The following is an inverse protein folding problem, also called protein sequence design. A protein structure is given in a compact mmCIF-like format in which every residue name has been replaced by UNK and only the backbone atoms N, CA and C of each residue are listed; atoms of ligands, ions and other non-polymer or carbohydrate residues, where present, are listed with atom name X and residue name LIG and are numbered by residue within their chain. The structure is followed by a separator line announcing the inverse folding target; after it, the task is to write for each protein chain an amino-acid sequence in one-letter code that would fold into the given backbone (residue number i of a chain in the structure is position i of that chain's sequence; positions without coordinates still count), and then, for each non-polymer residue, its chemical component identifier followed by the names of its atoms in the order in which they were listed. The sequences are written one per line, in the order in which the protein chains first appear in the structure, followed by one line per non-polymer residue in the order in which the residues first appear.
data_IF_428435556397
#
_entry.id   IF_428435556397
#
_cell.length_a   1.000
_cell.length_b   1.000
_cell.length_c   1.000
_cell.angle_alpha   90.00
_cell.angle_beta   90.00
_cell.angle_gamma   90.00
#
_symmetry.space_group_name_H-M   'P 1'
#
loop_
_entity.id
_entity.type
_entity.pdbx_description
1 polymer ?
#
# COMPACT_ATOMS: atom_id res chain seq x y z
N UNK A 1 14.73 14.18 -19.55
CA UNK A 1 13.49 13.68 -19.52
C UNK A 1 12.14 13.70 -21.03
N UNK A 2 11.22 13.10 -20.51
CA UNK A 2 10.34 13.40 -21.57
C UNK A 2 9.44 13.56 -21.06
N UNK A 3 8.13 14.22 -21.87
CA UNK A 3 6.58 14.54 -22.18
C UNK A 3 5.92 14.07 -23.36
N UNK A 4 5.24 13.59 -23.40
CA UNK A 4 4.18 13.03 -24.37
C UNK A 4 3.91 11.56 -24.74
N UNK A 5 3.36 11.21 -26.14
CA UNK A 5 2.99 9.90 -26.20
C UNK A 5 3.90 8.98 -26.24
N UNK A 6 3.91 7.71 -25.66
CA UNK A 6 4.27 6.88 -25.32
C UNK A 6 5.15 6.09 -26.82
N UNK A 7 4.37 5.98 -28.13
CA UNK A 7 4.94 5.69 -29.21
C UNK A 7 6.08 6.57 -29.75
N UNK A 8 6.34 7.60 -29.05
CA UNK A 8 7.24 8.82 -29.25
C UNK A 8 8.86 8.56 -28.86
N UNK A 9 8.58 8.31 -27.48
CA UNK A 9 9.53 7.93 -26.82
C UNK A 9 10.35 7.26 -26.72
N UNK A 10 10.18 6.17 -27.63
CA UNK A 10 11.52 5.56 -28.25
C UNK A 10 12.29 6.17 -29.46
N UNK A 11 11.63 6.73 -30.23
CA UNK A 11 12.30 7.79 -30.89
C UNK A 11 12.92 9.11 -30.37
N UNK A 12 13.01 9.29 -29.41
CA UNK A 12 13.06 10.79 -28.54
C UNK A 12 14.47 10.34 -28.17
N UNK A 13 14.28 9.25 -27.09
CA UNK A 13 15.86 9.02 -26.67
C UNK A 13 16.78 8.35 -27.32
N UNK A 14 16.35 7.65 -28.62
CA UNK A 14 17.35 7.31 -29.60
C UNK A 14 17.80 8.40 -30.33
N UNK A 15 17.11 9.69 -30.51
CA UNK A 15 17.88 11.28 -30.93
C UNK A 15 19.17 11.30 -30.27
N UNK A 16 18.48 11.28 -28.95
CA UNK A 16 19.45 11.37 -27.41
C UNK A 16 20.67 10.55 -27.25
N UNK A 17 21.07 9.49 -28.24
CA UNK A 17 22.09 8.60 -28.32
C UNK A 17 21.87 7.62 -27.46
N UNK A 18 20.63 7.28 -26.86
CA UNK A 18 20.03 5.99 -26.05
C UNK A 18 18.97 5.32 -26.51
N UNK A 19 19.67 3.97 -27.31
CA UNK A 19 18.63 3.06 -28.42
C UNK A 19 17.97 2.20 -27.11
N UNK A 20 17.24 1.93 -26.88
CA UNK A 20 16.46 0.60 -26.04
C UNK A 20 16.39 -0.92 -26.82
N UNK A 21 17.64 -1.94 -25.93
CA UNK A 21 17.71 -2.92 -26.71
C UNK A 21 16.48 -3.90 -27.03
N UNK A 22 16.59 -4.43 -28.03
CA UNK A 22 15.16 -5.38 -28.85
C UNK A 22 14.79 -6.20 -27.51
N UNK A 23 15.22 -6.28 -26.75
CA UNK A 23 14.80 -8.03 -26.19
C UNK A 23 14.60 -6.87 -24.43
N UNK A 24 14.36 -5.79 -24.10
CA UNK A 24 14.27 -4.93 -22.87
C UNK A 24 12.48 -4.55 -22.70
N UNK A 25 12.21 -3.67 -22.27
CA UNK A 25 11.31 -3.07 -21.97
C UNK A 25 11.32 -1.65 -21.44
N UNK A 26 10.76 -0.85 -22.37
CA UNK A 26 11.08 0.97 -22.73
C UNK A 26 11.02 1.23 -21.96
N UNK A 27 9.72 1.22 -20.96
CA UNK A 27 9.57 1.69 -19.69
C UNK A 27 10.33 1.58 -18.68
N UNK A 28 11.44 0.21 -18.24
CA UNK A 28 11.94 0.26 -17.41
C UNK A 28 13.75 0.39 -17.91
N UNK A 29 13.61 0.72 -19.11
CA UNK A 29 14.91 1.53 -19.76
C UNK A 29 15.25 2.95 -19.47
N UNK A 30 13.73 3.29 -20.05
CA UNK A 30 13.88 4.98 -19.35
C UNK A 30 13.99 5.47 -17.82
N UNK A 31 13.48 4.65 -17.10
CA UNK A 31 13.39 4.93 -15.52
C UNK A 31 15.06 4.62 -15.02
N UNK A 32 15.49 3.25 -15.28
CA UNK A 32 17.01 3.07 -15.56
C UNK A 32 17.93 4.33 -15.80
N UNK A 33 17.56 4.97 -17.10
CA UNK A 33 18.41 6.22 -17.53
C UNK A 33 18.27 7.31 -16.86
N UNK A 34 16.72 7.75 -16.92
CA UNK A 34 16.60 9.20 -15.50
C UNK A 34 16.82 8.85 -14.35
N UNK A 35 17.28 7.29 -13.77
CA UNK A 35 17.32 7.58 -11.96
C UNK A 35 18.91 7.48 -11.67
N UNK A 36 19.59 8.26 -10.92
CA UNK A 36 20.23 8.83 -9.88
C UNK A 36 20.87 7.44 -9.42
N UNK A 37 22.15 6.65 -9.58
CA UNK A 37 22.77 5.93 -9.09
C UNK A 37 23.41 6.22 -7.52
N UNK A 38 23.40 6.17 -6.50
CA UNK A 38 23.77 6.78 -5.15
C UNK A 38 24.72 5.33 -4.54
N UNK A 39 25.16 4.32 -5.22
CA UNK A 39 25.88 3.48 -4.43
C UNK A 39 27.56 3.72 -4.39
N UNK A 40 27.55 4.61 -5.23
CA UNK A 40 29.02 5.04 -5.00
C UNK A 40 29.27 6.81 -5.42
N UNK A 41 29.87 7.65 -5.07
CA UNK A 41 30.47 8.96 -5.67
C UNK A 41 30.15 9.00 -6.96
N UNK A 42 31.11 8.54 -7.15
CA UNK A 42 31.74 8.69 -8.56
C UNK A 42 30.72 7.86 -9.47
N UNK A 43 29.86 6.82 -9.77
CA UNK A 43 28.92 6.50 -9.98
C UNK A 43 26.95 8.09 -9.85
N UNK A 44 27.11 8.17 -8.63
CA UNK A 44 26.07 9.39 -8.29
C UNK A 44 26.63 10.93 -9.02
N UNK A 45 28.39 11.00 -9.44
CA UNK A 45 28.77 12.18 -10.48
C UNK A 45 28.27 11.56 -12.00
N UNK A 46 28.43 10.39 -12.59
CA UNK A 46 28.32 9.97 -13.62
C UNK A 46 27.03 10.26 -13.85
N UNK A 47 25.92 9.46 -13.09
CA UNK A 47 24.65 9.73 -13.14
C UNK A 47 23.77 10.89 -13.13
N UNK A 48 24.58 12.33 -12.63
CA UNK A 48 23.96 13.76 -12.57
C UNK A 48 24.36 14.14 -13.71
N UNK A 49 25.71 14.29 -13.94
CA UNK A 49 25.84 14.23 -15.83
C UNK A 49 25.16 13.64 -16.63
N UNK A 50 24.73 12.95 -16.28
CA UNK A 50 23.50 12.46 -17.30
C UNK A 50 22.55 12.76 -17.27
N UNK A 51 21.94 13.28 -16.32
CA UNK A 51 20.62 14.03 -15.71
C UNK A 51 20.53 15.16 -16.79
N UNK A 52 21.69 15.84 -15.87
CA UNK A 52 21.75 17.28 -16.85
C UNK A 52 21.64 17.32 -18.38
N UNK A 53 22.32 16.44 -18.59
CA UNK A 53 22.41 16.44 -20.26
C UNK A 53 21.28 15.91 -21.02
N UNK A 54 20.09 15.11 -20.28
CA UNK A 54 18.94 15.05 -20.15
C UNK A 54 17.63 16.02 -20.16
N UNK A 55 18.22 16.97 -19.42
CA UNK A 55 17.18 17.63 -18.64
C UNK A 55 17.42 18.97 -20.04
N UNK A 56 18.49 19.15 -20.42
CA UNK A 56 18.92 20.27 -21.59
C UNK A 56 18.18 19.97 -22.83
N UNK A 57 18.44 18.43 -22.78
CA UNK A 57 17.57 17.93 -24.35
C UNK A 57 16.29 18.02 -23.99
N UNK A 58 15.96 17.83 -23.24
CA UNK A 58 14.60 18.13 -22.70
C UNK A 58 13.65 19.47 -22.70
N UNK A 59 14.31 20.83 -22.29
CA UNK A 59 14.24 22.01 -22.43
C UNK A 59 14.08 22.27 -24.14
N UNK A 60 15.06 22.06 -24.70
CA UNK A 60 15.33 22.43 -26.21
C UNK A 60 14.04 21.46 -26.89
N UNK A 61 13.64 20.59 -26.23
CA UNK A 61 12.44 20.02 -27.20
C UNK A 61 11.55 20.45 -27.16
N UNK A 62 10.88 20.70 -25.55
CA UNK A 62 9.60 21.34 -25.05
C UNK A 62 10.07 22.99 -25.61
N UNK A 63 10.70 23.72 -26.05
CA UNK A 63 10.66 24.87 -26.55
C UNK A 63 10.53 25.01 -28.06
N UNK A 64 10.85 23.95 -28.66
CA UNK A 64 10.62 23.22 -30.23
C UNK A 64 8.84 22.89 -30.21
N UNK A 65 8.82 22.03 -29.65
CA UNK A 65 6.97 22.01 -29.18
C UNK A 65 6.39 23.52 -29.20
N UNK A 66 6.65 24.02 -28.26
CA UNK A 66 5.88 25.36 -28.17
C UNK A 66 5.87 26.62 -29.37
N UNK A 67 7.09 26.72 -29.65
CA UNK A 67 7.19 27.62 -30.59
C UNK A 67 6.70 26.61 -32.31
N UNK A 68 6.70 25.40 -32.46
CA UNK A 68 5.76 24.96 -33.24
C UNK A 68 4.03 24.93 -32.63
N UNK A 69 3.48 24.66 -31.72
CA UNK A 69 2.54 25.22 -30.93
C UNK A 69 2.12 26.45 -31.18
N UNK A 70 2.64 27.56 -31.00
CA UNK A 70 1.90 28.63 -31.64
C UNK A 70 1.13 29.01 -32.60
N UNK A 71 2.16 28.39 -33.65
CA UNK A 71 1.19 27.97 -35.22
C UNK A 71 0.57 26.99 -35.20
N UNK A 72 -0.02 26.50 -34.31
CA UNK A 72 -1.28 25.46 -34.56
C UNK A 72 -2.42 25.76 -33.38
N UNK A 73 -2.57 27.20 -32.70
CA UNK A 73 -3.38 27.37 -31.85
C UNK A 73 -4.70 27.60 -32.25
N UNK A 74 -5.68 26.63 -33.28
CA UNK A 74 -7.17 26.51 -33.80
C UNK A 74 -7.21 24.78 -33.56
N UNK A 75 -7.03 24.18 -32.45
CA UNK A 75 -7.61 23.23 -32.41
C UNK A 75 -7.90 22.63 -30.37
N UNK A 76 -9.51 23.33 -30.52
CA UNK A 76 -9.42 23.62 -29.08
C UNK A 76 -9.68 21.84 -28.51
N UNK A 77 -9.15 20.83 -27.79
CA UNK A 77 -9.06 20.19 -27.35
C UNK A 77 -10.42 20.50 -26.24
N UNK A 78 -11.82 20.07 -26.40
CA UNK A 78 -12.71 20.34 -25.50
C UNK A 78 -11.94 19.88 -24.11
N UNK A 79 -11.73 20.37 -22.92
CA UNK A 79 -11.35 19.71 -21.71
C UNK A 79 -12.62 18.90 -21.16
N UNK A 80 -12.55 17.76 -21.43
CA UNK A 80 -13.33 16.62 -20.61
C UNK A 80 -13.17 16.81 -19.35
N UNK A 81 -14.31 17.27 -18.52
CA UNK A 81 -13.96 17.83 -17.05
C UNK A 81 -13.58 16.49 -16.11
N UNK A 82 -12.04 16.60 -16.33
CA UNK A 82 -11.24 15.26 -15.44
C UNK A 82 -12.03 15.23 -14.31
N UNK A 83 -13.04 13.90 -14.03
CA UNK A 83 -14.04 13.43 -13.57
C UNK A 83 -14.31 13.96 -12.29
N UNK A 84 -15.55 14.67 -11.96
CA UNK A 84 -15.37 15.29 -10.83
C UNK A 84 -15.44 14.20 -9.76
N UNK A 85 -14.31 13.92 -9.19
CA UNK A 85 -14.23 12.93 -7.66
C UNK A 85 -15.30 12.83 -7.16
N UNK A 86 -16.06 12.13 -7.02
CA UNK A 86 -17.15 12.41 -6.58
C UNK A 86 -16.56 12.11 -5.10
N UNK A 87 -17.09 13.21 -3.90
CA UNK A 87 -17.16 13.62 -2.48
C UNK A 87 -17.48 13.09 -1.69
N UNK A 88 -17.54 11.48 -1.83
CA UNK A 88 -17.72 9.69 -1.02
C UNK A 88 -18.70 9.23 -2.34
N UNK A 89 -18.65 8.48 -2.69
CA UNK A 89 -19.33 7.76 -3.86
C UNK A 89 -20.66 6.82 -3.10
N UNK A 90 -20.35 7.03 -1.60
CA UNK A 90 -21.17 5.63 -0.87
C UNK A 90 -21.75 6.33 0.18
N UNK A 91 -22.87 6.17 0.99
CA UNK A 91 -23.85 6.19 2.15
C UNK A 91 -22.83 5.57 3.05
N UNK A 92 -22.77 5.69 4.57
CA UNK A 92 -22.02 5.08 5.84
C UNK A 92 -22.22 4.26 6.01
N UNK A 93 -23.06 3.35 5.79
CA UNK A 93 -23.75 2.63 6.17
C UNK A 93 -22.85 1.51 5.31
N UNK A 94 -23.01 1.56 4.27
CA UNK A 94 -22.26 0.67 2.75
C UNK A 94 -20.78 1.00 3.45
N UNK A 95 -20.15 1.57 3.55
CA UNK A 95 -18.78 2.12 3.29
C UNK A 95 -18.21 1.08 4.82
N UNK A 96 -19.33 0.80 6.36
CA UNK A 96 -19.17 0.06 7.59
C UNK A 96 -19.13 -1.30 7.05
N UNK A 97 -20.46 -1.60 6.24
CA UNK A 97 -20.89 -3.02 5.68
C UNK A 97 -19.56 -3.76 4.83
N UNK A 98 -19.02 -2.89 3.84
CA UNK A 98 -18.36 -3.26 3.25
C UNK A 98 -16.45 -3.83 4.32
N UNK A 99 -16.24 -2.89 4.88
CA UNK A 99 -14.99 -2.90 5.94
C UNK A 99 -15.18 -3.92 6.83
N UNK A 100 -16.62 -3.93 7.44
CA UNK A 100 -16.75 -4.77 8.27
C UNK A 100 -16.71 -6.16 7.48
N UNK A 101 -17.33 -6.58 6.81
CA UNK A 101 -17.19 -7.92 5.93
C UNK A 101 -15.84 -8.15 5.89
N UNK A 102 -15.38 -7.55 5.18
CA UNK A 102 -13.50 -7.36 5.11
C UNK A 102 -12.59 -7.84 6.08
N UNK A 103 -12.84 -6.98 7.26
CA UNK A 103 -12.02 -7.02 8.46
C UNK A 103 -12.93 -8.70 9.13
N UNK A 104 -14.08 -8.72 8.76
CA UNK A 104 -14.39 -10.01 9.26
C UNK A 104 -13.74 -11.42 8.84
N UNK A 105 -13.74 -11.19 6.87
CA UNK A 105 -13.13 -12.58 6.28
C UNK A 105 -11.31 -12.36 6.46
N UNK A 106 -10.94 -11.43 6.94
CA UNK A 106 -9.36 -11.43 7.39
C UNK A 106 -9.14 -12.14 8.93
N UNK A 107 -9.66 -11.74 9.20
CA UNK A 107 -9.98 -12.37 11.07
C UNK A 107 -10.37 -14.17 10.52
N UNK A 108 -11.32 -14.29 9.77
CA UNK A 108 -11.56 -15.79 9.99
C UNK A 108 -10.73 -16.41 8.77
N UNK A 109 -9.82 -16.01 7.68
CA UNK A 109 -8.73 -16.51 7.33
C UNK A 109 -7.61 -16.60 7.98
N UNK A 110 -7.17 -16.10 9.52
CA UNK A 110 -6.21 -15.77 10.40
C UNK A 110 -6.61 -17.00 11.19
N UNK A 111 -6.77 -18.05 10.94
CA UNK A 111 -7.18 -19.47 11.89
C UNK A 111 -6.39 -19.89 12.83
N UNK A 112 -5.07 -19.68 12.59
CA UNK A 112 -4.03 -19.85 13.84
C UNK A 112 -3.84 -19.70 15.11
N UNK A 113 -4.51 -17.98 14.77
CA UNK A 113 -4.53 -16.89 15.63
C UNK A 113 -5.74 -17.07 16.64
N UNK A 114 -6.97 -16.92 15.91
CA UNK A 114 -8.04 -17.49 16.20
C UNK A 114 -8.04 -18.59 17.09
N UNK A 115 -7.74 -19.78 16.56
CA UNK A 115 -7.57 -20.78 17.11
C UNK A 115 -6.93 -20.97 18.62
N UNK A 116 -6.00 -20.37 18.54
CA UNK A 116 -4.90 -20.19 19.45
C UNK A 116 -5.57 -19.53 20.67
N UNK A 117 -6.37 -18.12 20.46
CA UNK A 117 -7.21 -17.07 21.41
C UNK A 117 -7.99 -18.35 21.86
N UNK A 118 -9.11 -19.06 20.85
CA UNK A 118 -9.85 -20.22 21.73
C UNK A 118 -9.66 -20.95 22.52
N UNK A 119 -8.59 -21.55 21.98
CA UNK A 119 -8.26 -22.37 22.56
C UNK A 119 -7.88 -22.62 24.52
N UNK A 120 -7.21 -21.14 24.27
CA UNK A 120 -6.37 -20.05 25.39
C UNK A 120 -7.41 -20.18 26.30
N UNK A 121 -8.89 -19.42 26.07
CA UNK A 121 -9.83 -18.66 26.19
C UNK A 121 -10.78 -20.16 27.01
N UNK A 122 -10.91 -20.74 26.60
CA UNK A 122 -11.72 -22.41 26.56
C UNK A 122 -11.08 -23.27 27.82
N UNK A 123 -9.83 -23.13 27.89
CA UNK A 123 -8.61 -23.87 28.86
C UNK A 123 -8.85 -23.11 30.52
N UNK A 124 -8.88 -21.69 30.22
CA UNK A 124 -9.17 -20.68 31.27
C UNK A 124 -10.49 -20.78 31.95
N UNK A 125 -11.62 -21.22 31.12
CA UNK A 125 -12.51 -21.51 31.84
C UNK A 125 -13.35 -23.09 32.01
N UNK A 126 -12.51 -23.90 31.61
CA UNK A 126 -12.26 -25.09 32.33
C UNK A 126 -12.01 -25.10 33.54
N UNK A 127 -10.87 -24.13 34.14
CA UNK A 127 -9.67 -24.28 34.99
C UNK A 127 -10.72 -23.63 36.15
N UNK A 128 -11.37 -22.59 35.55
CA UNK A 128 -12.02 -21.88 36.80
C UNK A 128 -13.32 -22.36 37.35
N UNK A 129 -14.03 -22.92 36.12
CA UNK A 129 -15.48 -23.72 36.81
C UNK A 129 -15.22 -24.56 37.36
N UNK A 130 -13.84 -25.61 37.21
CA UNK A 130 -13.25 -26.65 38.30
C UNK A 130 -12.79 -26.31 39.78
N UNK A 131 -12.50 -25.06 39.31
CA UNK A 131 -12.06 -24.93 40.67
C UNK A 131 -13.03 -23.94 41.59
N UNK A 132 -14.16 -23.50 40.86
CA UNK A 132 -15.56 -23.20 41.92
C UNK A 132 -16.47 -24.45 41.71
N UNK A 133 -16.60 -25.24 41.31
CA UNK A 133 -17.13 -26.98 41.41
C UNK A 133 -16.60 -27.54 42.28
N UNK A 134 -15.37 -27.06 42.77
CA UNK A 134 -14.91 -28.21 43.70
C UNK A 134 -14.89 -27.23 45.14
N UNK A 135 -14.67 -25.99 44.94
CA UNK A 135 -15.33 -25.03 46.45
C UNK A 135 -16.49 -25.35 46.59
N UNK A 136 -17.46 -25.30 45.92
CA UNK A 136 -19.54 -25.33 45.91
C UNK A 136 -19.40 -27.07 46.69
N UNK A 137 -18.77 -27.97 46.40
CA UNK A 137 -18.38 -29.86 46.81
C UNK A 137 -18.17 -29.74 48.35
N UNK A 138 -16.86 -28.60 48.66
CA UNK A 138 -16.78 -28.55 50.28
C UNK A 138 -17.97 -27.86 50.86
N UNK A 139 -18.14 -26.71 50.78
CA UNK A 139 -19.19 -26.37 51.35
C UNK A 139 -20.64 -26.87 51.44
N UNK A 140 -21.17 -27.82 50.67
CA UNK A 140 -22.22 -28.60 50.80
C UNK A 140 -21.96 -29.66 51.31
N UNK A 141 -20.55 -30.50 51.55
CA UNK A 141 -20.16 -31.32 52.02
C UNK A 141 -20.03 -31.41 53.51
N UNK A 142 -19.95 -30.10 54.33
CA UNK A 142 -19.21 -29.69 55.85
C UNK A 142 -19.91 -28.46 56.33
N UNK A 143 -21.27 -28.80 55.99
CA UNK A 143 -21.93 -27.45 56.54
C UNK A 143 -21.42 -26.98 58.28
N UNK A 144 -21.14 -28.33 58.57
CA UNK A 144 -20.70 -27.77 60.51
C UNK A 144 -19.21 -27.57 60.88
N UNK A 145 -18.60 -27.16 59.90
CA UNK A 145 -16.71 -27.32 59.49
C UNK A 145 -16.59 -26.06 60.37
N UNK A 146 -17.27 -24.67 60.43
CA UNK A 146 -16.95 -22.99 60.23
C UNK A 146 -17.38 -22.75 61.47
N UNK A 147 -18.11 -23.31 62.71
CA UNK A 147 -18.93 -22.84 64.02
C UNK A 147 -17.80 -23.39 65.29
N UNK A 148 -17.24 -24.21 65.06
CA UNK A 148 -16.98 -24.83 66.76
C UNK A 148 -15.81 -24.51 67.26
N UNK A 149 -14.85 -23.58 66.44
CA UNK A 149 -13.18 -23.07 67.51
C UNK A 149 -13.52 -21.93 67.70
N UNK A 150 -14.03 -20.81 68.12
CA UNK A 150 -14.23 -19.55 68.65
C UNK A 150 -15.09 -19.39 69.94
N UNK A 151 -14.84 -20.78 70.74
CA UNK A 151 -15.33 -20.97 72.13
C UNK A 151 -14.63 -22.18 72.59
N UNK A 152 -13.51 -21.71 73.82
CA UNK A 152 -13.21 -21.79 75.10
C UNK A 152 -11.63 -21.41 74.42
#
# INVERSE_FOLDING_TARGET
MYFGPATDAVAYFSTLNYRCPANFNPADFFIDLISVDNRSERKSKTSNARIDLLEDAFLKHEENLQSSAENKASESYEDEPFGKQPKYASRWNQELYYVMKRQFKQVLRAKEINVAAVSTNTIFAVILGLMWLNIGREFFSNPEGEGAEQRI
#
